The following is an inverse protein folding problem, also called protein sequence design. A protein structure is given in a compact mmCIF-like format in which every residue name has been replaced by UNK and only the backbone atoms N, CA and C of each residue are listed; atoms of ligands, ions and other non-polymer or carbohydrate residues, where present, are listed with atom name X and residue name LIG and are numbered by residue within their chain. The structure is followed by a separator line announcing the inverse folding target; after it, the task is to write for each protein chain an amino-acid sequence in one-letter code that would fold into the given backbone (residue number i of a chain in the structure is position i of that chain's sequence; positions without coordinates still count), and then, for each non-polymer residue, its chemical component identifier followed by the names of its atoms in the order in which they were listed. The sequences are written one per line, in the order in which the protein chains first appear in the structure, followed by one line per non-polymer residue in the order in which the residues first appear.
data_IF_845756040821
#
_entry.id   IF_845756040821
#
_cell.length_a   1.000
_cell.length_b   1.000
_cell.length_c   1.000
_cell.angle_alpha   90.00
_cell.angle_beta   90.00
_cell.angle_gamma   90.00
#
_symmetry.space_group_name_H-M   'P 1'
#
loop_
_entity.id
_entity.type
_entity.pdbx_description
1 polymer ?
#
# COMPACT_ATOMS: atom_id res chain seq x y z
N UNK A 1 -13.07 -20.25 11.06
CA UNK A 1 -11.61 -19.98 10.67
C UNK A 1 -12.41 -18.73 9.28
N UNK A 2 -11.73 -17.43 9.64
CA UNK A 2 -12.42 -16.27 8.88
C UNK A 2 -12.52 -17.07 7.20
N UNK A 3 -13.31 -16.65 6.58
CA UNK A 3 -13.00 -16.76 4.75
C UNK A 3 -12.09 -15.71 4.24
N UNK A 4 -11.30 -15.84 3.50
CA UNK A 4 -10.09 -15.49 3.32
C UNK A 4 -10.83 -14.33 2.30
N UNK A 5 -11.32 -13.29 2.71
CA UNK A 5 -12.13 -12.22 1.73
C UNK A 5 -11.56 -11.49 0.53
N UNK A 6 -10.07 -11.84 0.13
CA UNK A 6 -9.61 -12.05 -1.34
C UNK A 6 -9.44 -13.12 -2.38
N UNK A 7 -9.14 -13.27 -3.06
CA UNK A 7 -8.67 -14.00 -4.45
C UNK A 7 -7.51 -13.44 -4.74
N UNK A 8 -6.22 -14.09 -4.74
CA UNK A 8 -5.15 -13.36 -5.40
C UNK A 8 -3.92 -14.67 -6.22
N UNK A 9 -3.49 -14.31 -6.86
CA UNK A 9 -2.81 -15.71 -7.44
C UNK A 9 -1.82 -16.38 -7.01
N UNK A 10 -0.86 -15.66 -5.51
CA UNK A 10 -0.21 -16.48 -4.90
C UNK A 10 0.19 -15.77 -4.03
N UNK A 11 0.02 -15.67 -2.55
CA UNK A 11 0.61 -14.64 -1.35
C UNK A 11 1.93 -15.41 -1.37
N UNK A 12 2.94 -16.13 -1.75
CA UNK A 12 4.02 -15.86 -0.78
C UNK A 12 4.65 -14.75 -2.11
N UNK A 13 4.46 -13.96 -2.56
CA UNK A 13 4.77 -12.96 -3.69
C UNK A 13 5.11 -11.47 -2.93
N UNK A 14 4.20 -11.46 -1.95
CA UNK A 14 3.45 -10.55 -0.74
C UNK A 14 4.92 -9.83 -0.20
N UNK A 15 5.95 -10.09 0.24
CA UNK A 15 7.15 -9.58 0.67
C UNK A 15 8.01 -8.98 -0.49
N UNK A 16 7.88 -9.91 -2.13
CA UNK A 16 9.16 -9.66 -2.89
C UNK A 16 8.02 -8.10 -3.61
N UNK A 17 6.75 -7.44 -3.56
CA UNK A 17 5.58 -6.91 -3.65
C UNK A 17 5.42 -5.66 -3.05
N UNK A 18 5.92 -5.84 -1.59
CA UNK A 18 6.07 -4.80 -0.96
C UNK A 18 7.33 -3.85 -1.10
N UNK A 19 8.25 -4.98 -0.97
CA UNK A 19 9.65 -4.01 -1.36
C UNK A 19 9.82 -3.31 -3.00
N UNK A 20 9.15 -3.86 -3.78
CA UNK A 20 8.70 -3.21 -5.62
C UNK A 20 8.30 -1.77 -4.72
N UNK A 21 6.72 -1.50 -3.78
CA UNK A 21 6.07 -0.46 -3.65
C UNK A 21 7.21 0.63 -3.10
N UNK A 22 7.54 -0.20 -1.93
CA UNK A 22 8.63 0.67 -1.19
C UNK A 22 9.89 1.90 -2.16
N UNK A 23 10.61 0.89 -3.51
CA UNK A 23 10.81 1.57 -4.35
C UNK A 23 10.56 2.10 -5.19
N UNK A 24 8.87 2.24 -5.61
CA UNK A 24 7.84 3.25 -6.18
C UNK A 24 7.29 4.24 -5.58
N UNK A 25 7.62 3.99 -4.72
CA UNK A 25 7.75 5.73 -3.56
C UNK A 25 8.05 6.58 -4.00
N UNK A 26 9.52 6.11 -4.13
CA UNK A 26 10.52 7.42 -4.81
C UNK A 26 10.33 8.05 -5.29
N UNK A 27 9.86 7.36 -6.43
CA UNK A 27 9.53 7.36 -7.69
C UNK A 27 8.10 8.39 -7.78
N UNK A 28 7.05 8.29 -6.86
CA UNK A 28 5.48 8.75 -6.76
C UNK A 28 5.42 10.14 -5.71
N UNK A 29 6.46 11.31 -6.03
CA UNK A 29 6.72 11.87 -4.63
C UNK A 29 4.74 13.02 -4.46
N UNK A 30 4.32 13.01 -5.39
CA UNK A 30 2.96 13.69 -5.81
C UNK A 30 1.79 12.53 -4.47
N UNK A 31 1.58 11.70 -4.35
CA UNK A 31 1.01 10.45 -4.01
C UNK A 31 1.84 10.49 -2.30
N UNK A 32 3.19 10.47 -2.51
CA UNK A 32 3.98 10.76 -0.82
C UNK A 32 3.50 12.09 0.00
N UNK A 33 3.32 12.88 -0.67
CA UNK A 33 3.09 14.56 -0.23
C UNK A 33 1.39 14.64 0.33
N UNK A 34 0.61 13.88 -0.82
CA UNK A 34 -0.57 13.98 -0.11
C UNK A 34 -1.24 13.16 1.08
N UNK A 35 -0.10 11.51 1.23
CA UNK A 35 -0.31 11.27 2.73
C UNK A 35 0.28 11.68 3.83
N UNK A 36 1.17 12.36 3.19
CA UNK A 36 1.87 13.40 4.82
C UNK A 36 1.31 14.02 4.69
N UNK A 37 0.39 15.28 4.23
CA UNK A 37 -0.54 16.37 4.36
C UNK A 37 -1.57 16.05 5.05
N UNK A 38 -2.22 14.85 4.11
CA UNK A 38 -3.99 14.26 4.85
C UNK A 38 -3.44 13.27 5.94
N UNK A 39 -3.09 12.71 6.35
CA UNK A 39 -3.17 11.47 6.53
C UNK A 39 -3.38 11.67 7.86
N UNK A 40 -3.09 12.21 9.24
CA UNK A 40 -3.53 13.13 10.08
C UNK A 40 -5.04 13.18 10.40
N UNK A 41 -5.19 13.94 9.37
CA UNK A 41 -6.59 14.63 9.39
C UNK A 41 -7.56 13.36 9.28
N UNK A 42 -7.15 12.14 8.42
CA UNK A 42 -7.94 10.76 8.38
C UNK A 42 -9.05 10.95 7.14
N UNK A 43 -9.32 11.94 5.94
CA UNK A 43 -9.96 12.35 5.22
C UNK A 43 -11.39 11.27 5.08
N UNK A 44 -11.00 10.18 4.61
CA UNK A 44 -11.46 8.98 4.65
C UNK A 44 -11.69 8.02 5.15
N UNK A 45 -11.74 8.25 6.64
CA UNK A 45 -12.65 7.26 7.94
C UNK A 45 -13.82 7.07 7.67
#
# INVERSE_FOLDING_TARGET
MADQDYIVTDLSLAEYGRRELDIAETEMPGLMATREEYGEEKPLA
#
